data_IF_378767231839
#
_entry.id   IF_378767231839
#
_cell.length_a   1.000
_cell.length_b   1.000
_cell.length_c   1.000
_cell.angle_alpha   90.00
_cell.angle_beta   90.00
_cell.angle_gamma   90.00
#
_symmetry.space_group_name_H-M   'P 1'
#
loop_
_entity.id
_entity.type
_entity.pdbx_description
1 polymer ?
#
# COMPACT_ATOMS: atom_id res chain seq x y z
N UNK A 1 -10.51 -25.91 57.49
CA UNK A 1 -9.39 -25.79 56.31
C UNK A 1 -9.68 -26.19 54.78
N UNK A 2 -9.18 -25.18 53.68
CA UNK A 2 -8.94 -25.41 52.64
C UNK A 2 -9.97 -26.47 51.59
N UNK A 3 -9.68 -26.13 50.23
CA UNK A 3 -9.64 -25.07 49.44
C UNK A 3 -10.40 -25.19 48.08
N UNK A 4 -10.59 -23.84 47.52
CA UNK A 4 -12.04 -23.84 46.46
C UNK A 4 -10.97 -24.16 45.07
N UNK A 5 -12.08 -24.65 44.91
CA UNK A 5 -11.11 -25.00 43.13
C UNK A 5 -11.73 -23.65 42.21
N UNK A 6 -11.03 -23.11 41.48
CA UNK A 6 -11.30 -22.41 40.48
C UNK A 6 -10.17 -22.17 39.58
N UNK A 7 -10.77 -23.14 38.83
CA UNK A 7 -9.41 -22.95 37.33
C UNK A 7 -9.62 -21.90 36.57
N UNK A 8 -8.64 -21.31 36.59
CA UNK A 8 -8.66 -19.82 35.45
C UNK A 8 -7.82 -20.60 34.85
N UNK A 9 -8.71 -20.31 33.90
CA UNK A 9 -7.76 -20.77 31.92
C UNK A 9 -7.39 -19.62 31.74
N UNK A 10 -5.84 -19.39 31.86
CA UNK A 10 -5.43 -18.42 31.45
C UNK A 10 -4.68 -18.48 29.35
N UNK A 11 -6.24 -17.98 28.57
CA UNK A 11 -5.69 -17.54 27.46
C UNK A 11 -4.82 -16.43 27.37
N UNK A 12 -3.52 -17.03 26.37
CA UNK A 12 -2.59 -15.92 26.41
C UNK A 12 -3.02 -15.56 24.93
N UNK A 13 -3.58 -14.55 24.82
CA UNK A 13 -3.71 -13.44 24.02
C UNK A 13 -2.20 -13.06 22.91
N UNK A 14 -1.95 -13.87 21.91
CA UNK A 14 -0.46 -13.45 21.23
C UNK A 14 -1.29 -12.26 20.61
N UNK A 15 -0.71 -11.32 20.83
CA UNK A 15 -0.98 -9.88 20.83
C UNK A 15 0.39 -9.68 19.32
N UNK A 16 -0.08 -10.27 18.03
CA UNK A 16 0.84 -10.09 17.07
C UNK A 16 1.17 -8.37 17.26
N UNK A 17 2.72 -8.45 17.61
CA UNK A 17 3.29 -7.00 17.10
C UNK A 17 3.60 -6.72 15.94
N UNK A 18 2.15 -5.97 15.46
CA UNK A 18 2.04 -4.83 14.01
C UNK A 18 2.67 -4.60 13.93
N UNK A 19 3.63 -4.48 12.74
CA UNK A 19 4.97 -4.13 12.04
C UNK A 19 4.84 -2.77 11.03
N UNK A 20 4.83 -1.63 11.86
CA UNK A 20 4.21 -0.18 11.14
C UNK A 20 5.67 -0.37 10.35
N UNK A 21 5.41 0.16 8.76
CA UNK A 21 6.04 -0.06 7.58
C UNK A 21 6.65 1.08 6.97
N UNK A 22 7.95 1.34 6.88
CA UNK A 22 8.72 2.68 6.28
C UNK A 22 7.81 3.65 5.76
N UNK A 23 6.87 3.78 5.39
CA UNK A 23 6.43 4.93 4.54
C UNK A 23 6.88 6.36 4.38
N UNK A 24 7.42 6.65 3.57
CA UNK A 24 7.75 7.80 3.06
C UNK A 24 6.98 8.54 2.27
N UNK A 25 6.47 9.99 2.15
CA UNK A 25 6.08 11.15 1.79
C UNK A 25 6.39 10.74 -0.18
N UNK A 26 5.59 11.12 -1.24
CA UNK A 26 6.82 11.37 -2.14
C UNK A 26 7.03 13.11 -2.40
N UNK A 27 8.25 13.32 -3.07
CA UNK A 27 9.08 14.51 -2.95
C UNK A 27 8.04 15.55 -3.54
N UNK A 28 7.07 15.54 -4.08
CA UNK A 28 6.76 16.38 -5.13
C UNK A 28 4.78 16.07 -5.33
N UNK A 29 4.89 15.77 -4.39
CA UNK A 29 3.28 15.28 -3.86
C UNK A 29 2.82 16.68 -2.86
N UNK A 30 1.37 16.54 -3.11
CA UNK A 30 0.57 17.94 -2.00
C UNK A 30 -0.27 17.07 -1.43
N UNK A 31 -0.66 15.79 -1.43
CA UNK A 31 -1.52 14.97 -1.05
C UNK A 31 -0.69 14.71 0.83
N UNK A 32 -1.71 13.98 1.35
CA UNK A 32 -1.43 13.65 2.89
C UNK A 32 -0.42 12.99 2.44
N UNK A 33 0.59 13.16 3.77
CA UNK A 33 1.28 11.96 3.96
C UNK A 33 0.53 11.02 4.76
N UNK A 34 1.10 9.73 4.08
CA UNK A 34 0.61 8.76 4.75
C UNK A 34 1.67 7.58 5.32
N UNK A 35 0.67 7.23 6.66
CA UNK A 35 1.59 6.51 8.18
C UNK A 35 1.23 5.35 7.66
N UNK A 36 2.68 4.73 8.14
CA UNK A 36 3.14 3.25 8.51
C UNK A 36 1.79 1.80 8.40
N UNK A 37 0.50 2.36 9.31
CA UNK A 37 -0.66 1.73 9.33
C UNK A 37 -1.79 1.95 7.98
N UNK A 38 -1.22 3.11 7.52
CA UNK A 38 -2.27 3.36 6.31
C UNK A 38 -1.97 2.43 4.71
N UNK A 39 -0.71 1.82 5.25
CA UNK A 39 -0.39 1.01 3.73
C UNK A 39 0.48 0.19 4.09
N UNK A 40 -0.43 -1.47 3.66
CA UNK A 40 0.12 -3.04 3.83
C UNK A 40 0.08 -3.44 2.67
N UNK A 41 1.36 -3.98 2.32
CA UNK A 41 1.86 -4.54 0.94
C UNK A 41 2.23 -5.89 1.76
N UNK A 42 1.66 -7.45 1.36
CA UNK A 42 1.67 -8.53 1.74
C UNK A 42 3.15 -8.59 0.99
N UNK A 43 3.11 -9.60 2.29
CA UNK A 43 5.07 -10.01 2.07
C UNK A 43 6.16 -8.89 2.55
N UNK A 44 5.74 -8.20 2.88
CA UNK A 44 6.73 -6.50 3.34
C UNK A 44 6.71 -6.36 4.81
N UNK A 45 7.94 -7.01 5.37
CA UNK A 45 8.33 -6.85 6.80
C UNK A 45 8.88 -5.52 6.78
N UNK A 46 8.42 -4.49 8.39
CA UNK A 46 8.82 -3.62 8.64
C UNK A 46 10.25 -2.09 7.43
N UNK A 47 10.74 -2.65 7.30
CA UNK A 47 12.37 -2.24 7.16
C UNK A 47 12.44 -2.03 5.58
N UNK A 48 11.86 -3.25 4.91
CA UNK A 48 12.67 -3.33 3.25
C UNK A 48 11.71 -4.29 2.70
N UNK A 49 10.68 -3.99 1.76
CA UNK A 49 9.47 -5.15 0.97
C UNK A 49 10.49 -6.37 -0.02
N UNK A 50 10.74 -7.21 0.16
CA UNK A 50 11.16 -8.31 -0.35
C UNK A 50 10.13 -8.77 -1.21
N UNK A 51 10.56 -8.52 -2.61
CA UNK A 51 9.43 -8.52 -3.43
C UNK A 51 10.16 -9.90 -4.51
N UNK A 52 9.45 -11.25 -3.97
CA UNK A 52 9.89 -12.31 -4.82
C UNK A 52 9.56 -12.46 -6.17
N UNK A 53 10.52 -13.05 -7.18
CA UNK A 53 10.34 -13.26 -8.68
C UNK A 53 9.34 -14.17 -8.70
N UNK A 54 8.54 -14.07 -9.77
CA UNK A 54 7.39 -15.14 -10.15
C UNK A 54 6.26 -15.28 -8.68
N UNK A 55 5.79 -14.32 -8.08
CA UNK A 55 4.90 -14.32 -7.84
C UNK A 55 3.80 -13.20 -7.04
N UNK A 56 2.96 -12.95 -6.64
CA UNK A 56 2.35 -11.87 -6.75
C UNK A 56 2.24 -11.44 -5.54
N UNK A 57 2.00 -10.31 -5.30
CA UNK A 57 1.98 -9.19 -3.76
C UNK A 57 0.53 -8.81 -3.69
N UNK A 58 0.32 -8.41 -2.94
CA UNK A 58 -1.17 -7.56 -2.78
C UNK A 58 -1.05 -5.83 -1.60
N UNK A 59 -1.64 -4.82 -2.07
CA UNK A 59 -1.08 -3.62 -1.54
C UNK A 59 -2.71 -2.97 -1.23
N UNK A 60 -2.62 -2.64 0.20
CA UNK A 60 -3.82 -2.06 0.42
C UNK A 60 -3.95 -0.91 1.31
N UNK A 61 -3.91 0.67 0.83
CA UNK A 61 -3.79 2.02 1.07
C UNK A 61 -4.68 2.68 1.49
N UNK A 62 -5.24 3.20 2.36
CA UNK A 62 -6.14 4.07 2.79
C UNK A 62 -5.92 5.72 1.76
N UNK A 63 -6.80 6.39 1.67
CA UNK A 63 -6.99 7.27 0.54
C UNK A 63 -8.11 8.59 1.19
N UNK A 64 -7.82 9.42 1.46
CA UNK A 64 -8.66 10.63 2.28
C UNK A 64 -8.15 12.01 1.19
N UNK A 65 -8.51 12.33 -0.12
CA UNK A 65 -8.22 13.04 -0.78
C UNK A 65 -8.68 14.56 -0.49
N UNK A 66 -7.91 15.73 -0.43
CA UNK A 66 -8.26 17.02 -0.52
C UNK A 66 -9.05 17.80 -0.98
N UNK A 67 -9.54 17.10 -2.35
CA UNK A 67 -10.18 18.05 -3.31
C UNK A 67 -10.74 16.37 -3.93
N UNK A 68 -12.14 16.86 -5.19
CA UNK A 68 -12.97 15.98 -5.76
C UNK A 68 -12.15 15.33 -7.01
N UNK A 69 -12.08 14.11 -7.35
CA UNK A 69 -11.36 13.05 -8.32
C UNK A 69 -12.17 12.70 -9.05
N UNK A 70 -12.40 12.65 -10.12
CA UNK A 70 -13.25 12.16 -11.48
C UNK A 70 -12.94 10.91 -11.84
N UNK A 71 -11.55 11.40 -12.01
CA UNK A 71 -10.94 10.14 -12.18
C UNK A 71 -9.37 9.86 -11.29
N UNK A 72 -8.71 8.65 -11.63
CA UNK A 72 -7.85 8.15 -10.88
C UNK A 72 -7.07 7.13 -11.49
N UNK A 73 -5.70 7.66 -12.14
CA UNK A 73 -4.28 7.10 -12.85
C UNK A 73 -3.73 6.82 -11.71
N UNK A 74 -3.15 5.88 -12.16
CA UNK A 74 -1.72 5.18 -11.58
C UNK A 74 -0.36 5.72 -11.65
N UNK A 75 0.49 6.22 -10.63
CA UNK A 75 1.87 6.65 -11.25
C UNK A 75 2.63 5.70 -10.25
N UNK A 76 2.76 4.06 -11.04
CA UNK A 76 3.36 3.10 -10.08
C UNK A 76 5.22 3.11 -10.63
N UNK A 77 6.00 3.52 -10.08
CA UNK A 77 7.22 2.97 -10.37
C UNK A 77 8.34 2.74 -9.56
N UNK A 78 9.29 1.99 -10.22
CA UNK A 78 10.48 1.53 -9.53
C UNK A 78 11.52 2.39 -9.65
N UNK A 79 12.12 3.19 -8.54
CA UNK A 79 13.90 3.75 -8.67
C UNK A 79 14.68 3.28 -8.14
N UNK A 80 15.65 3.47 -9.58
CA UNK A 80 17.35 2.46 -9.19
C UNK A 80 18.23 3.56 -9.47
N UNK A 81 18.76 3.94 -8.41
CA UNK A 81 19.62 4.69 -8.69
C UNK A 81 19.05 6.13 -9.23
N UNK A 82 18.13 6.11 -8.28
CA UNK A 82 17.84 7.83 -8.84
C UNK A 82 16.56 8.11 -10.14
N UNK A 83 17.09 6.32 -11.10
CA UNK A 83 16.16 6.08 -12.33
C UNK A 83 14.76 5.71 -12.30
N UNK A 84 13.68 6.84 -12.29
CA UNK A 84 12.43 6.13 -12.44
C UNK A 84 11.89 5.39 -13.72
N UNK A 85 11.83 4.12 -13.30
CA UNK A 85 11.31 2.97 -14.47
C UNK A 85 9.51 3.10 -13.93
N UNK A 86 8.56 3.13 -15.20
CA UNK A 86 7.42 2.61 -14.80
C UNK A 86 7.14 1.12 -14.93
N UNK A 87 5.84 0.86 -13.66
CA UNK A 87 6.22 -0.67 -13.45
C UNK A 87 5.50 -1.15 -14.67
N UNK A 88 5.52 -2.09 -15.62
CA UNK A 88 5.00 -2.83 -16.19
C UNK A 88 3.63 -3.18 -16.67
N UNK A 89 2.26 -2.74 -16.93
CA UNK A 89 0.95 -3.19 -16.77
C UNK A 89 0.32 -2.77 -16.07
N UNK A 90 1.13 -1.88 -14.77
CA UNK A 90 0.15 -0.98 -13.60
C UNK A 90 0.67 0.50 -13.44
N UNK A 91 1.65 1.36 -14.75
CA UNK A 91 1.71 2.71 -14.65
C UNK A 91 0.70 2.96 -15.78
N UNK A 92 0.27 4.77 -15.71
CA UNK A 92 -0.60 4.77 -16.04
C UNK A 92 -1.95 4.21 -16.36
N UNK A 93 -2.50 3.25 -15.65
CA UNK A 93 -3.55 2.48 -15.69
C UNK A 93 -5.04 3.17 -14.60
N UNK A 94 -6.03 3.02 -15.08
CA UNK A 94 -6.92 2.99 -14.15
C UNK A 94 -7.23 2.31 -12.38
N UNK A 95 -6.85 3.41 -11.66
CA UNK A 95 -6.78 2.74 -10.35
C UNK A 95 -8.43 3.00 -9.84
N UNK A 96 -9.76 3.48 -10.15
CA UNK A 96 -10.79 3.52 -10.23
C UNK A 96 -11.56 2.03 -9.91
N UNK A 97 -10.83 0.82 -10.54
CA UNK A 97 -11.60 -0.11 -10.15
C UNK A 97 -11.06 -0.85 -9.27
N UNK A 98 -10.24 0.25 -8.73
CA UNK A 98 -9.48 -0.70 -7.42
C UNK A 98 -9.81 -0.10 -5.78
N UNK A 99 -11.32 0.72 -5.81
CA UNK A 99 -11.44 1.53 -4.85
C UNK A 99 -12.53 1.20 -3.92
N UNK A 100 -12.39 0.81 -3.18
CA UNK A 100 -13.45 0.03 -2.40
C UNK A 100 -14.44 1.75 -1.15
N UNK A 101 -14.99 1.41 -0.11
CA UNK A 101 -15.62 2.39 0.93
C UNK A 101 -14.41 2.28 1.66
N UNK A 102 -14.51 2.86 3.20
CA UNK A 102 -13.70 3.20 4.14
C UNK A 102 -13.43 2.07 4.53
N UNK A 103 -14.20 0.93 4.81
CA UNK A 103 -14.24 -0.11 5.68
C UNK A 103 -13.72 -1.29 4.27
N UNK A 104 -13.46 -1.24 3.05
CA UNK A 104 -12.05 -1.64 2.05
C UNK A 104 -13.99 -3.41 1.54
N UNK A 105 -14.70 -2.99 2.00
CA UNK A 105 -16.20 -4.24 1.72
C UNK A 105 -16.37 -4.17 0.27
N UNK A 106 -16.84 -2.95 0.12
CA UNK A 106 -17.75 -2.72 -1.59
C UNK A 106 -16.90 -1.71 -2.26
N UNK A 107 -16.64 -2.07 -3.17
CA UNK A 107 -16.43 -1.64 -4.36
C UNK A 107 -17.12 -0.20 -4.99
N UNK A 108 -16.54 0.93 -4.77
CA UNK A 108 -16.99 2.33 -4.86
C UNK A 108 -16.21 2.79 -6.32
N UNK A 109 -15.80 2.69 -6.16
CA UNK A 109 -14.84 3.13 -7.78
C UNK A 109 -15.14 4.55 -7.28
N UNK A 110 -14.63 5.09 -8.89
CA UNK A 110 -14.42 7.02 -8.61
C UNK A 110 -15.93 7.29 -9.18
N UNK A 111 -16.50 8.62 -8.72
CA UNK A 111 -15.87 9.59 -8.22
C UNK A 111 -15.43 9.67 -6.72
N UNK A 112 -13.96 10.33 -6.16
CA UNK A 112 -13.58 10.27 -5.11
C UNK A 112 -14.01 11.72 -4.41
N UNK A 113 -14.73 12.07 -3.20
CA UNK A 113 -15.06 13.23 -2.70
C UNK A 113 -13.73 13.75 -1.65
N UNK A 114 -13.73 14.96 -2.18
CA UNK A 114 -13.12 15.84 -0.69
C UNK A 114 -13.89 15.69 0.38
N UNK A 115 -12.42 14.94 1.36
CA UNK A 115 -12.20 14.41 2.90
C UNK A 115 -13.03 13.35 3.61
N UNK A 116 -13.57 12.64 2.02
CA UNK A 116 -14.00 11.42 2.25
C UNK A 116 -13.05 10.26 2.48
N UNK A 117 -13.15 9.18 3.36
CA UNK A 117 -12.24 8.08 3.31
C UNK A 117 -12.65 6.88 2.41
N UNK A 118 -11.50 6.41 1.68
CA UNK A 118 -11.66 5.26 0.98
C UNK A 118 -10.59 4.10 1.02
N UNK A 119 -11.00 3.18 0.51
CA UNK A 119 -9.80 1.71 0.70
C UNK A 119 -9.51 1.31 -0.75
N UNK A 120 -7.87 1.63 -1.20
CA UNK A 120 -7.35 1.38 -2.38
C UNK A 120 -6.97 -0.27 -2.09
N UNK A 121 -7.42 -0.97 -2.97
CA UNK A 121 -6.31 -2.89 -2.69
C UNK A 121 -6.23 -2.60 -4.31
N UNK A 122 -5.18 -3.52 -4.64
CA UNK A 122 -4.99 -4.18 -5.98
C UNK A 122 -3.71 -5.18 -5.71
N UNK A 123 -3.41 -6.19 -6.47
CA UNK A 123 -2.62 -6.86 -6.60
C UNK A 123 -1.97 -6.81 -7.83
N UNK A 124 -0.45 -7.35 -7.55
CA UNK A 124 0.66 -7.16 -8.35
C UNK A 124 1.56 -7.88 -8.89
N UNK A 125 1.92 -8.42 -10.46
CA UNK A 125 2.81 -9.27 -10.39
C UNK A 125 4.58 -8.81 -10.41
N UNK A 126 5.53 -10.02 -9.58
CA UNK A 126 6.57 -9.35 -9.86
C UNK A 126 7.35 -10.75 -11.20
N UNK A 127 7.12 -10.12 -12.29
CA UNK A 127 7.57 -10.96 -13.53
C UNK A 127 8.99 -11.66 -13.37
N UNK A 128 9.18 -12.71 -13.76
CA UNK A 128 10.76 -13.64 -13.96
C UNK A 128 11.65 -12.66 -14.71
N UNK A 129 11.46 -11.75 -15.65
CA UNK A 129 12.01 -10.93 -16.39
C UNK A 129 12.66 -9.62 -15.61
N UNK A 130 12.35 -9.37 -13.76
CA UNK A 130 12.60 -8.31 -13.68
C UNK A 130 14.03 -8.51 -12.76
N UNK A 131 15.04 -7.55 -12.74
CA UNK A 131 16.06 -7.69 -12.23
C UNK A 131 16.11 -8.27 -10.67
N UNK A 132 16.93 -8.53 -10.35
CA UNK A 132 17.24 -8.75 -8.90
C UNK A 132 18.04 -7.22 -8.48
N UNK A 133 17.24 -6.44 -7.75
CA UNK A 133 17.52 -5.08 -7.26
C UNK A 133 17.17 -4.68 -6.21
N UNK A 134 17.97 -3.41 -5.59
CA UNK A 134 17.57 -2.90 -4.66
C UNK A 134 16.73 -1.56 -5.32
N UNK A 135 15.72 -0.85 -4.76
CA UNK A 135 15.15 -0.01 -5.25
C UNK A 135 14.15 0.82 -4.37
N UNK A 136 13.75 1.74 -4.53
CA UNK A 136 12.58 2.34 -3.72
C UNK A 136 11.62 2.28 -5.05
N UNK A 137 10.42 2.13 -4.13
CA UNK A 137 8.94 1.71 -4.62
C UNK A 137 7.79 2.88 -4.83
N UNK A 138 7.80 3.65 -5.67
CA UNK A 138 6.91 5.09 -6.05
C UNK A 138 5.70 4.59 -6.21
N UNK A 139 4.47 4.93 -5.28
CA UNK A 139 3.12 4.30 -5.53
C UNK A 139 2.51 5.70 -5.29
N UNK A 140 1.87 6.11 -6.86
CA UNK A 140 0.98 7.54 -6.95
C UNK A 140 0.07 6.97 -7.10
N UNK A 141 -1.51 7.63 -6.68
CA UNK A 141 -2.57 7.54 -7.44
C UNK A 141 -3.31 8.77 -7.53
N UNK A 142 -3.36 9.44 -8.85
CA UNK A 142 -3.74 10.93 -8.74
C UNK A 142 -4.45 11.26 -10.45
N UNK A 143 -4.41 12.52 -10.50
CA UNK A 143 -4.53 12.87 -12.05
C UNK A 143 -3.79 14.08 -12.56
N UNK A 144 -3.68 14.27 -13.72
CA UNK A 144 -2.96 15.81 -13.81
C UNK A 144 -2.79 16.94 -13.01
N UNK A 145 -3.51 17.11 -12.06
CA UNK A 145 -3.52 18.02 -10.79
C UNK A 145 -2.52 17.86 -9.67
N UNK A 146 -2.68 16.68 -9.66
CA UNK A 146 -2.08 16.02 -8.38
C UNK A 146 -2.65 14.72 -7.88
N UNK A 147 -1.97 14.20 -7.04
CA UNK A 147 -2.15 12.73 -6.14
C UNK A 147 -3.48 12.99 -5.23
N UNK A 148 -4.20 12.23 -5.40
CA UNK A 148 -4.82 11.89 -4.00
C UNK A 148 -3.98 11.14 -3.09
N UNK A 149 -3.39 10.25 -3.13
CA UNK A 149 -2.31 9.53 -2.49
C UNK A 149 -1.39 9.33 -3.10
N UNK A 150 0.10 9.40 -2.47
CA UNK A 150 1.08 9.16 -3.28
C UNK A 150 2.27 8.46 -1.60
N UNK A 151 3.00 7.46 -1.99
CA UNK A 151 4.08 7.07 -1.10
C UNK A 151 5.35 6.40 -1.96
N UNK A 152 6.15 6.34 -1.01
CA UNK A 152 7.65 6.04 -1.30
C UNK A 152 8.11 4.78 -0.45
N UNK A 153 8.33 3.66 -0.16
CA UNK A 153 9.23 2.35 0.28
C UNK A 153 10.23 2.09 -0.31
N UNK A 154 11.22 1.58 0.74
CA UNK A 154 12.29 0.86 0.13
C UNK A 154 12.29 -0.40 -0.20
N UNK A 155 12.32 -1.31 -1.16
CA UNK A 155 12.14 -2.53 -1.70
C UNK A 155 13.21 -3.34 -2.23
N UNK A 156 13.64 -4.75 -1.98
CA UNK A 156 14.27 -5.42 -3.27
C UNK A 156 13.65 -6.69 -3.84
N UNK A 157 13.65 -6.37 -5.18
CA UNK A 157 13.41 -7.81 -5.83
C UNK A 157 14.49 -8.95 -6.03
N UNK A 158 14.08 -10.54 -5.29
CA UNK A 158 15.06 -11.29 -5.78
C UNK A 158 14.37 -12.52 -6.25
N UNK A 159 15.61 -13.18 -6.45
CA UNK A 159 14.65 -14.80 -7.25
C UNK A 159 14.16 -15.14 -6.65
#
# INVERSE_FOLDING_TARGET
MRVNSALILLGAAVLGLAAATDVKPCPKSKARALGPDEVTISNCPKNKCILKRNSEASITMKIKPDRDFAELTSDIQGIILDVPLPFPGYYGTSACPHIYDAAGENKVGCPLKAGETYTYKNSFKILPVYPTVSLEIHWGLGDKEGDAACFQIPAKIKA
#
